data_IF_272737574663
#
_entry.id   IF_272737574663
#
_cell.length_a   1.000
_cell.length_b   1.000
_cell.length_c   1.000
_cell.angle_alpha   90.00
_cell.angle_beta   90.00
_cell.angle_gamma   90.00
#
_symmetry.space_group_name_H-M   'P 1'
#
loop_
_entity.id
_entity.type
_entity.pdbx_description
1 polymer ?
#
# COMPACT_ATOMS: atom_id res chain seq x y z
N UNK A 1 14.17 -5.46 -0.89
CA UNK A 1 12.82 -6.03 -1.42
C UNK A 1 12.24 -6.96 -0.37
N UNK A 2 11.30 -6.71 0.05
CA UNK A 2 10.09 -7.67 0.38
C UNK A 2 8.56 -7.97 0.38
N UNK A 3 8.53 -9.39 -0.02
CA UNK A 3 7.06 -9.40 -0.14
C UNK A 3 6.45 -9.46 0.67
N UNK A 4 5.10 -8.51 1.40
CA UNK A 4 4.10 -8.68 1.92
C UNK A 4 2.76 -8.84 1.64
N UNK A 5 2.26 -9.86 2.63
CA UNK A 5 0.75 -10.15 2.09
C UNK A 5 -0.44 -9.53 2.87
N UNK A 6 -1.46 -8.45 2.58
CA UNK A 6 -2.73 -8.06 3.31
C UNK A 6 -3.58 -8.80 2.77
N UNK A 7 -4.26 -9.80 3.67
CA UNK A 7 -5.42 -9.62 3.54
C UNK A 7 -6.80 -8.84 3.59
N UNK A 8 -8.00 -8.61 2.65
CA UNK A 8 -8.75 -7.99 2.42
C UNK A 8 -9.87 -7.61 3.57
N UNK A 9 -10.38 -6.68 4.01
CA UNK A 9 -10.95 -6.72 4.80
C UNK A 9 -12.52 -6.74 4.70
N UNK A 10 -13.32 -6.71 4.63
CA UNK A 10 -14.70 -6.48 4.39
C UNK A 10 -15.29 -5.13 4.12
N UNK A 11 -15.01 -4.46 5.32
CA UNK A 11 -15.01 -2.88 5.43
C UNK A 11 -13.63 -2.59 5.54
N UNK A 12 -13.25 -1.39 4.30
CA UNK A 12 -11.80 -0.54 4.47
C UNK A 12 -11.15 -1.60 3.58
N UNK A 13 -11.26 -2.49 2.85
CA UNK A 13 -10.45 -3.18 2.36
C UNK A 13 -9.38 -3.35 2.69
N UNK A 14 -7.97 -2.93 0.95
CA UNK A 14 -6.76 -3.04 1.93
C UNK A 14 -6.42 -2.00 2.48
N UNK A 15 -6.85 -1.20 2.88
CA UNK A 15 -5.95 0.08 3.83
C UNK A 15 -5.05 0.93 3.76
N UNK A 16 -4.98 1.23 2.22
CA UNK A 16 -3.67 1.97 2.19
C UNK A 16 -3.85 2.58 0.60
N UNK A 17 -3.69 4.03 0.13
CA UNK A 17 -3.82 4.25 -0.85
C UNK A 17 -2.47 4.83 -2.06
N UNK A 18 -2.48 4.68 -2.86
CA UNK A 18 -1.20 4.48 -4.01
C UNK A 18 -1.35 5.92 -4.60
N UNK A 19 -0.22 6.37 -5.61
CA UNK A 19 -0.03 7.42 -6.18
C UNK A 19 1.19 6.50 -7.20
N UNK A 20 0.77 7.46 -8.66
CA UNK A 20 2.13 7.54 -9.38
C UNK A 20 1.59 6.13 -10.42
N UNK A 21 2.09 6.28 -11.34
CA UNK A 21 1.58 5.55 -12.94
C UNK A 21 2.78 5.85 -14.00
N UNK A 22 2.84 5.02 -14.90
CA UNK A 22 3.19 4.69 -16.20
C UNK A 22 2.77 6.05 -16.83
N UNK A 23 1.48 6.75 -17.09
CA UNK A 23 1.14 7.83 -17.26
C UNK A 23 1.73 8.96 -16.48
N UNK A 24 2.23 9.10 -15.61
CA UNK A 24 3.54 9.83 -14.78
C UNK A 24 4.51 9.97 -14.73
N UNK A 25 5.22 9.03 -15.52
CA UNK A 25 6.62 8.59 -15.43
C UNK A 25 7.07 7.89 -13.74
N UNK A 26 6.25 8.15 -12.94
CA UNK A 26 6.70 7.59 -11.73
C UNK A 26 6.58 6.21 -11.42
N UNK A 27 7.37 6.09 -10.28
CA UNK A 27 7.07 4.74 -9.61
C UNK A 27 5.51 4.81 -9.20
N UNK A 28 4.96 3.30 -8.52
CA UNK A 28 3.56 2.95 -7.56
C UNK A 28 3.91 3.03 -6.44
N UNK A 29 3.75 4.17 -6.13
CA UNK A 29 3.87 4.27 -4.59
C UNK A 29 2.96 4.38 -3.78
N UNK A 30 3.09 3.71 -2.48
CA UNK A 30 2.44 3.78 -1.33
C UNK A 30 1.81 5.46 -0.73
N UNK A 31 0.92 5.90 -1.10
CA UNK A 31 0.39 7.32 -0.77
C UNK A 31 0.29 7.39 0.45
N UNK A 32 -0.52 6.33 1.27
CA UNK A 32 -1.36 6.43 2.46
C UNK A 32 -1.18 5.20 3.25
N UNK A 33 -1.47 5.32 4.65
CA UNK A 33 -2.00 3.97 5.14
C UNK A 33 -3.31 4.32 6.08
N UNK A 34 -3.79 3.31 6.42
CA UNK A 34 -5.52 4.26 6.97
C UNK A 34 -4.79 3.02 8.72
N UNK A 35 -5.03 4.33 9.53
CA UNK A 35 -5.14 3.56 10.72
C UNK A 35 -5.87 2.49 11.41
N UNK A 36 -5.37 1.60 11.62
CA UNK A 36 -6.03 0.02 12.52
C UNK A 36 -6.93 -0.70 10.68
N UNK A 37 -6.36 -0.07 9.52
CA UNK A 37 -7.11 -1.21 8.69
C UNK A 37 -6.17 -2.12 8.45
N UNK A 38 -5.85 -3.51 7.46
CA UNK A 38 -5.58 -4.33 6.51
C UNK A 38 -3.94 -4.01 6.61
N UNK A 39 -3.87 -3.05 5.96
CA UNK A 39 -2.08 -2.51 5.38
C UNK A 39 -1.30 -2.26 7.11
N UNK A 40 -1.81 -1.00 8.09
CA UNK A 40 -1.65 -0.64 8.96
C UNK A 40 -1.63 -2.07 10.21
N UNK A 41 -2.02 -3.22 10.06
CA UNK A 41 -2.48 -4.12 11.02
C UNK A 41 -0.57 -5.08 10.68
N UNK A 42 -0.52 -5.08 9.18
CA UNK A 42 0.97 -5.80 9.18
C UNK A 42 1.87 -5.34 9.74
N UNK A 43 2.28 -3.81 10.20
CA UNK A 43 3.23 -3.33 10.21
C UNK A 43 4.57 -3.24 9.13
N UNK A 44 4.05 -4.30 8.25
CA UNK A 44 5.38 -4.00 7.15
C UNK A 44 5.24 -3.20 5.84
N UNK A 45 4.21 -2.11 5.96
CA UNK A 45 3.92 -1.19 4.70
C UNK A 45 4.07 0.37 5.37
N UNK A 46 5.23 1.11 4.24
CA UNK A 46 4.99 2.20 5.23
C UNK A 46 5.05 3.24 4.01
N UNK A 47 4.44 4.50 4.35
CA UNK A 47 3.94 5.75 3.26
C UNK A 47 5.78 5.51 2.48
N UNK A 48 5.24 5.63 1.16
CA UNK A 48 6.90 6.50 0.29
C UNK A 48 7.45 4.81 -0.35
N UNK A 49 6.80 3.29 0.00
CA UNK A 49 7.30 2.27 -0.42
C UNK A 49 6.92 2.50 -1.58
N UNK A 50 7.90 2.06 -2.37
CA UNK A 50 7.28 1.60 -4.11
C UNK A 50 6.72 0.04 -4.02
N UNK A 51 5.63 -0.23 -4.91
CA UNK A 51 5.61 -1.71 -5.10
C UNK A 51 6.16 -1.83 -6.64
N UNK A 52 6.19 -3.00 -6.53
CA UNK A 52 7.36 -3.46 -8.15
C UNK A 52 6.65 -4.36 -7.94
N UNK A 53 6.75 -5.10 -9.11
CA UNK A 53 6.47 -6.89 -9.58
C UNK A 53 7.34 -7.57 -9.67
#
# INVERSE_FOLDING_TARGET
>A
ERMVQIRRQKVGGLGLSIKGGAEHKLPILISRIYKNQAAHQTKELFVGDAIIK
#
